data_IF_729066891325
#
_entry.id   IF_729066891325
#
_cell.length_a   1.000
_cell.length_b   1.000
_cell.length_c   1.000
_cell.angle_alpha   90.00
_cell.angle_beta   90.00
_cell.angle_gamma   90.00
#
_symmetry.space_group_name_H-M   'P 1'
#
loop_
_entity.id
_entity.type
_entity.pdbx_description
1 polymer ?
#
# COMPACT_ATOMS: atom_id res chain seq x y z
N UNK A 1 -18.68 25.82 1.15
CA UNK A 1 -17.93 24.81 2.02
C UNK A 1 -18.42 23.92 2.64
N UNK A 2 -18.45 22.66 2.68
CA UNK A 2 -19.42 21.88 3.87
C UNK A 2 -18.06 21.68 4.75
N UNK A 3 -18.61 21.55 6.73
CA UNK A 3 -17.75 21.77 7.20
C UNK A 3 -16.92 20.22 7.05
N UNK A 4 -15.97 20.04 7.54
CA UNK A 4 -15.01 18.69 7.38
C UNK A 4 -15.54 18.14 9.00
N UNK A 5 -16.21 17.00 8.54
CA UNK A 5 -16.29 15.94 9.28
C UNK A 5 -15.06 15.68 10.46
N UNK A 6 -14.69 15.48 11.78
CA UNK A 6 -13.92 14.73 12.60
C UNK A 6 -14.46 13.40 12.60
N UNK A 7 -13.03 12.36 12.12
CA UNK A 7 -12.96 10.80 11.94
C UNK A 7 -11.92 10.38 12.83
N UNK A 8 -12.35 8.80 13.15
CA UNK A 8 -11.54 7.92 13.50
C UNK A 8 -10.90 6.90 12.67
N UNK A 9 -10.43 6.73 11.77
CA UNK A 9 -10.22 5.58 10.99
C UNK A 9 -9.42 4.90 11.92
N UNK A 10 -9.86 3.34 11.28
CA UNK A 10 -9.18 2.04 11.69
C UNK A 10 -8.33 1.86 11.71
N UNK A 11 -7.10 1.52 12.33
CA UNK A 11 -6.03 1.39 11.75
C UNK A 11 -5.52 0.65 10.96
N UNK A 12 -4.82 0.59 9.64
CA UNK A 12 -4.15 0.00 8.40
C UNK A 12 -3.49 -1.08 8.95
N UNK A 13 -4.33 -2.69 8.86
CA UNK A 13 -2.84 -3.77 8.60
C UNK A 13 -2.66 -3.92 6.86
N UNK A 14 -1.03 -3.42 7.30
CA UNK A 14 -0.26 -3.50 6.02
C UNK A 14 0.69 -5.07 6.04
N UNK A 15 0.24 -5.91 4.85
CA UNK A 15 0.37 -7.17 4.86
C UNK A 15 2.22 -6.91 3.59
N UNK A 16 2.56 -7.93 3.94
CA UNK A 16 3.49 -8.11 2.81
C UNK A 16 3.14 -8.45 1.48
N UNK A 17 2.17 -9.17 1.32
CA UNK A 17 1.46 -9.50 0.43
C UNK A 17 0.40 -9.18 -0.02
N UNK A 18 -0.01 -9.18 -0.90
CA UNK A 18 -1.54 -8.74 -1.08
C UNK A 18 -3.01 -9.91 -0.86
N UNK A 19 -2.33 -11.05 -1.17
CA UNK A 19 -2.87 -12.41 -1.05
C UNK A 19 -3.27 -12.77 0.51
N UNK A 20 -2.62 -12.04 1.19
CA UNK A 20 -2.61 -12.59 2.54
C UNK A 20 -4.59 -11.67 3.36
N UNK A 21 -4.72 -10.69 2.64
CA UNK A 21 -5.69 -9.85 2.88
C UNK A 21 -6.92 -10.92 2.31
N UNK A 22 -6.78 -11.22 1.12
CA UNK A 22 -7.98 -12.15 0.06
C UNK A 22 -8.31 -13.63 1.53
N UNK A 23 -9.90 -13.37 1.43
CA UNK A 23 -10.44 -14.46 2.34
C UNK A 23 -11.34 -14.71 1.64
N UNK A 24 -11.43 -16.87 1.58
CA UNK A 24 -12.41 -17.31 1.12
C UNK A 24 -13.83 -17.56 2.19
N UNK A 25 -14.47 -17.48 1.57
CA UNK A 25 -16.05 -18.53 1.96
C UNK A 25 -15.77 -20.06 2.29
N UNK A 26 -15.75 -20.99 2.97
CA UNK A 26 -15.78 -22.70 2.60
C UNK A 26 -16.68 -22.76 2.28
N UNK A 27 -18.12 -22.50 2.46
CA UNK A 27 -19.22 -22.60 1.94
C UNK A 27 -20.19 -22.85 0.24
N UNK A 28 -19.16 -21.27 -0.31
CA UNK A 28 -20.18 -20.77 -1.19
C UNK A 28 -18.94 -20.12 -2.08
N UNK A 29 -17.66 -20.94 -1.71
CA UNK A 29 -16.08 -20.36 -2.46
C UNK A 29 -16.43 -19.00 -2.94
N UNK A 30 -17.01 -18.20 -2.62
CA UNK A 30 -16.85 -16.28 -2.67
C UNK A 30 -15.50 -15.91 -2.22
N UNK A 31 -15.10 -15.08 -2.68
CA UNK A 31 -13.49 -14.50 -2.02
C UNK A 31 -14.28 -12.95 -1.76
N UNK A 32 -13.31 -12.17 -0.75
CA UNK A 32 -13.49 -11.26 -0.35
C UNK A 32 -12.99 -10.31 0.26
N UNK A 33 -12.01 -9.31 0.25
CA UNK A 33 -11.09 -8.48 1.27
C UNK A 33 -11.46 -8.18 2.47
N UNK A 34 -12.91 -7.92 2.63
CA UNK A 34 -13.45 -7.45 3.35
C UNK A 34 -13.03 -7.95 4.94
N UNK A 35 -13.09 -7.47 6.28
CA UNK A 35 -12.63 -7.65 7.70
C UNK A 35 -13.70 -8.45 7.88
N UNK A 36 -14.75 -8.64 7.96
CA UNK A 36 -16.14 -9.14 7.92
C UNK A 36 -15.60 -10.20 8.51
N UNK A 37 -16.77 -11.16 9.46
CA UNK A 37 -16.15 -12.28 9.86
C UNK A 37 -17.56 -13.24 9.21
N UNK A 38 -18.53 -12.32 8.45
CA UNK A 38 -20.06 -13.49 7.62
C UNK A 38 -19.39 -12.94 6.29
N UNK A 39 -19.76 -13.92 5.05
CA UNK A 39 -19.80 -13.81 4.21
C UNK A 39 -20.85 -13.40 3.29
N UNK A 40 -20.36 -11.95 2.87
CA UNK A 40 -22.07 -11.24 1.98
C UNK A 40 -22.65 -12.16 1.17
N UNK A 41 -22.23 -12.97 0.95
CA UNK A 41 -23.15 -13.69 -0.44
C UNK A 41 -23.99 -14.65 0.44
N UNK A 42 -23.45 -15.84 1.18
CA UNK A 42 -24.03 -16.80 2.08
C UNK A 42 -24.61 -16.54 3.25
N UNK A 43 -24.61 -15.62 3.85
CA UNK A 43 -24.34 -14.27 5.17
C UNK A 43 -23.78 -15.33 6.59
N UNK A 44 -22.87 -16.86 6.06
CA UNK A 44 -22.04 -17.71 7.07
C UNK A 44 -21.46 -17.01 7.35
N UNK A 45 -20.54 -17.62 8.69
CA UNK A 45 -19.36 -17.28 9.47
C UNK A 45 -18.55 -18.27 9.44
N UNK A 46 -17.95 -18.73 7.99
CA UNK A 46 -17.42 -19.09 6.86
C UNK A 46 -16.06 -18.81 6.40
N UNK A 47 -15.92 -17.95 6.47
CA UNK A 47 -14.45 -17.38 5.86
C UNK A 47 -12.94 -17.35 6.72
N UNK A 48 -12.32 -17.79 5.59
CA UNK A 48 -11.12 -18.23 6.03
C UNK A 48 -9.88 -17.47 4.81
N UNK A 49 -8.66 -17.21 5.80
CA UNK A 49 -7.75 -16.37 4.82
C UNK A 49 -7.20 -17.97 3.27
N UNK A 50 -7.08 -17.46 2.57
CA UNK A 50 -6.50 -17.88 1.46
C UNK A 50 -5.58 -18.88 1.12
N UNK A 51 -4.26 -17.89 2.47
CA UNK A 51 -3.24 -19.21 2.69
C UNK A 51 -3.64 -19.86 3.49
N UNK A 52 -4.73 -20.24 4.41
CA UNK A 52 -4.87 -21.41 5.36
C UNK A 52 -5.71 -22.07 4.23
N UNK A 53 -6.56 -21.99 3.32
CA UNK A 53 -7.04 -22.87 1.99
C UNK A 53 -6.08 -23.33 1.69
N UNK A 54 -4.81 -22.81 0.90
CA UNK A 54 -3.92 -22.85 0.14
C UNK A 54 -3.03 -24.17 0.84
N UNK A 55 -2.74 -23.74 2.45
CA UNK A 55 -2.11 -24.91 2.96
C UNK A 55 -2.21 -26.51 3.04
N UNK A 56 -4.16 -26.09 3.30
CA UNK A 56 -4.69 -27.26 3.49
C UNK A 56 -4.85 -28.39 1.98
N UNK A 57 -4.72 -27.61 0.94
CA UNK A 57 -4.81 -28.49 -0.24
C UNK A 57 -3.66 -28.93 -0.33
N UNK A 58 -2.64 -28.05 -0.21
CA UNK A 58 -0.97 -28.58 0.17
C UNK A 58 -0.63 -30.30 0.51
N UNK A 59 -1.63 -30.02 1.91
CA UNK A 59 -1.28 -31.28 2.97
C UNK A 59 -2.24 -32.52 2.24
N UNK A 60 -3.20 -31.55 1.68
CA UNK A 60 -3.98 -32.96 1.59
C UNK A 60 -3.41 -33.85 0.01
N UNK A 61 -2.53 -32.81 -0.97
CA UNK A 61 -1.72 -33.54 -1.99
C UNK A 61 -0.98 -34.15 -1.19
N UNK A 62 0.44 -33.87 -0.12
CA UNK A 62 1.12 -34.70 0.47
C UNK A 62 0.68 -36.28 0.89
N UNK A 63 -0.57 -36.07 1.50
CA UNK A 63 -1.36 -37.04 1.79
C UNK A 63 -1.74 -37.89 1.01
N UNK A 64 -1.92 -38.15 0.05
CA UNK A 64 -2.93 -38.66 -1.19
C UNK A 64 -1.21 -38.87 -1.92
N UNK A 65 -0.27 -38.62 -2.24
CA UNK A 65 1.24 -39.22 -2.28
C UNK A 65 1.60 -40.14 -1.38
N UNK A 66 1.25 -39.66 -0.11
CA UNK A 66 1.41 -40.81 1.04
C UNK A 66 1.05 -42.07 0.71
N UNK A 67 -0.35 -41.83 0.54
CA UNK A 67 -1.41 -43.16 0.44
C UNK A 67 -0.78 -43.91 -0.78
N UNK A 68 -0.49 -43.24 -1.88
CA UNK A 68 -0.15 -44.09 -3.18
C UNK A 68 1.41 -45.03 -2.83
N UNK A 69 1.90 -44.23 -1.78
CA UNK A 69 3.35 -45.14 -1.57
C UNK A 69 2.78 -46.55 -0.38
N UNK A 70 2.24 -46.13 0.13
CA UNK A 70 1.40 -46.97 0.88
C UNK A 70 0.95 -48.36 0.23
N UNK A 71 -0.38 -48.11 -0.61
CA UNK A 71 -0.74 -49.10 -1.65
C UNK A 71 0.68 -49.44 -1.99
N UNK A 72 1.22 -48.64 -3.24
CA UNK A 72 2.94 -49.55 -3.62
C UNK A 72 3.44 -50.89 -2.80
N UNK A 73 3.75 -49.85 -1.06
CA UNK A 73 4.50 -50.77 -0.28
C UNK A 73 3.85 -52.30 -0.21
N UNK A 74 2.23 -51.78 0.11
CA UNK A 74 1.46 -53.22 0.81
C UNK A 74 1.16 -54.35 -0.48
N UNK A 75 1.47 -53.50 -1.83
CA UNK A 75 1.22 -54.41 -3.14
C UNK A 75 2.39 -55.19 -3.24
N UNK A 76 3.62 -54.82 -3.23
CA UNK A 76 4.41 -55.45 -2.83
C UNK A 76 5.21 -56.79 -1.70
N UNK A 77 4.57 -56.40 -0.47
CA UNK A 77 4.61 -56.78 0.45
C UNK A 77 3.80 -58.53 0.44
N UNK A 78 2.32 -58.21 -0.29
CA UNK A 78 1.57 -59.24 -0.93
C UNK A 78 2.09 -60.20 -1.88
N UNK A 79 2.53 -59.54 -2.89
CA UNK A 79 3.24 -60.43 -3.85
C UNK A 79 4.81 -60.76 -3.68
N UNK A 80 5.00 -60.95 -2.76
CA UNK A 80 6.27 -61.71 -2.04
C UNK A 80 6.20 -63.31 -1.94
N UNK A 81 7.32 -63.90 -2.49
CA UNK A 81 6.90 -65.49 -1.88
C UNK A 81 7.55 -65.88 -0.72
N UNK A 82 8.56 -65.36 -0.33
CA UNK A 82 9.50 -65.58 1.14
C UNK A 82 9.66 -64.87 2.06
N UNK A 83 9.87 -65.29 3.44
CA UNK A 83 9.37 -64.50 4.38
C UNK A 83 10.77 -63.24 4.46
N UNK A 84 12.34 -63.64 3.68
CA UNK A 84 13.12 -62.91 3.71
C UNK A 84 12.83 -61.76 2.72
N UNK A 85 12.29 -61.61 1.71
CA UNK A 85 11.38 -60.86 0.66
C UNK A 85 10.46 -59.70 1.49
N UNK A 86 9.81 -60.46 2.72
CA UNK A 86 8.20 -59.96 3.28
C UNK A 86 9.15 -58.84 3.87
N UNK A 87 10.05 -59.60 5.06
CA UNK A 87 10.87 -58.30 5.53
C UNK A 87 11.80 -57.39 4.96
N UNK A 88 12.31 -57.53 4.05
CA UNK A 88 12.76 -56.34 2.85
C UNK A 88 12.41 -55.70 2.22
N UNK A 89 11.16 -55.58 1.78
CA UNK A 89 10.11 -55.38 0.95
C UNK A 89 9.36 -54.25 2.41
N UNK A 90 9.12 -54.35 3.68
CA UNK A 90 8.64 -54.00 4.48
C UNK A 90 9.44 -52.85 4.94
N UNK A 91 11.25 -53.35 5.62
CA UNK A 91 11.90 -52.29 5.70
C UNK A 91 11.97 -50.94 4.63
N UNK A 92 12.02 -51.70 3.37
CA UNK A 92 12.67 -51.02 2.13
C UNK A 92 11.22 -49.39 2.42
N UNK A 93 9.75 -50.05 2.73
CA UNK A 93 8.71 -49.25 2.56
C UNK A 93 8.87 -48.12 3.39
N UNK A 94 9.27 -48.68 4.92
CA UNK A 94 9.51 -47.85 6.12
C UNK A 94 10.62 -46.94 5.88
N UNK A 95 11.44 -47.27 5.11
CA UNK A 95 12.59 -46.46 4.68
C UNK A 95 12.30 -44.83 3.73
N UNK A 96 11.99 -45.65 2.87
CA UNK A 96 11.13 -44.59 1.97
C UNK A 96 9.67 -43.72 2.48
N UNK A 97 9.22 -44.38 3.27
CA UNK A 97 7.96 -43.40 3.73
C UNK A 97 8.46 -42.57 4.63
N UNK A 98 9.52 -42.57 5.57
CA UNK A 98 10.12 -42.15 6.38
C UNK A 98 11.00 -40.51 5.71
N UNK A 99 11.74 -41.24 4.54
CA UNK A 99 12.79 -40.18 3.58
C UNK A 99 11.76 -39.25 2.89
N UNK A 100 10.54 -39.72 2.20
CA UNK A 100 9.56 -39.02 1.80
C UNK A 100 8.62 -37.68 2.65
N UNK A 101 8.48 -37.93 3.96
CA UNK A 101 7.82 -37.65 4.86
C UNK A 101 8.86 -36.20 5.02
N UNK A 102 10.21 -36.52 5.60
CA UNK A 102 11.45 -35.88 5.60
C UNK A 102 11.28 -34.48 4.38
N UNK A 103 11.61 -35.01 2.92
CA UNK A 103 11.37 -34.25 1.69
C UNK A 103 9.91 -33.59 2.04
N UNK A 104 9.20 -34.11 2.16
CA UNK A 104 7.44 -32.71 2.55
C UNK A 104 7.46 -32.17 3.44
N UNK A 105 8.29 -32.02 4.91
CA UNK A 105 8.43 -31.11 5.83
C UNK A 105 9.21 -30.00 5.39
N UNK A 106 10.51 -30.41 4.62
CA UNK A 106 11.31 -29.33 4.21
C UNK A 106 10.19 -28.76 2.87
N UNK A 107 9.92 -29.30 1.95
CA UNK A 107 9.10 -28.62 0.88
C UNK A 107 7.77 -28.14 1.13
N UNK A 108 7.05 -28.45 2.27
CA UNK A 108 6.03 -28.06 2.33
C UNK A 108 5.87 -26.20 2.00
N UNK A 109 6.48 -25.26 2.65
CA UNK A 109 5.99 -24.22 2.46
C UNK A 109 6.43 -23.87 0.56
N UNK A 110 6.88 -24.33 -0.31
CA UNK A 110 7.19 -24.33 -1.59
C UNK A 110 5.52 -25.08 -2.21
N UNK A 111 5.13 -26.11 -1.68
CA UNK A 111 3.78 -26.50 -2.11
C UNK A 111 2.73 -25.56 -2.04
N UNK A 112 2.42 -24.94 -0.22
CA UNK A 112 1.66 -24.03 -0.41
C UNK A 112 1.80 -23.12 -1.23
N UNK A 113 2.90 -22.65 -2.17
CA UNK A 113 2.81 -21.53 -2.80
C UNK A 113 2.33 -21.73 -3.74
N UNK A 114 2.89 -22.73 -4.82
CA UNK A 114 2.50 -23.56 -5.60
C UNK A 114 0.97 -23.93 -5.90
N UNK A 115 0.26 -24.32 -4.33
CA UNK A 115 -1.02 -24.55 -4.43
C UNK A 115 -1.89 -23.16 -4.51
N UNK A 116 -1.44 -22.33 -3.57
CA UNK A 116 -1.87 -21.10 -3.57
C UNK A 116 -2.06 -19.97 -5.28
N UNK A 117 -0.45 -21.00 -6.28
CA UNK A 117 -1.16 -19.97 -6.99
C UNK A 117 -2.18 -20.82 -8.00
N UNK A 118 -2.35 -22.32 -8.11
CA UNK A 118 -3.21 -23.02 -8.57
C UNK A 118 -4.41 -22.64 -7.91
N UNK A 119 -4.57 -22.29 -7.11
CA UNK A 119 -5.88 -21.83 -6.65
C UNK A 119 -6.55 -20.32 -7.14
N UNK A 120 -5.53 -19.02 -7.04
CA UNK A 120 -5.83 -17.69 -8.00
C UNK A 120 -5.92 -18.14 -8.69
N UNK A 121 -5.50 -18.94 -9.91
CA UNK A 121 -5.72 -19.24 -11.42
C UNK A 121 -7.08 -19.93 -11.51
N UNK A 122 -7.42 -20.63 -11.02
CA UNK A 122 -8.46 -21.81 -11.09
C UNK A 122 -9.70 -20.91 -10.71
N UNK A 123 -9.87 -19.69 -9.85
CA UNK A 123 -10.95 -19.03 -9.30
C UNK A 123 -10.71 -17.94 -9.54
N UNK A 124 -10.12 -17.35 -10.38
CA UNK A 124 -9.79 -16.14 -11.32
C UNK A 124 -11.35 -15.26 -11.07
N UNK A 125 -12.35 -15.77 -12.04
CA UNK A 125 -13.57 -14.97 -11.90
C UNK A 125 -14.10 -15.11 -10.20
N UNK A 126 -14.40 -16.09 -9.86
CA UNK A 126 -15.10 -15.48 -9.03
C UNK A 126 -13.83 -14.62 -7.37
N UNK A 127 -12.93 -14.58 -7.74
CA UNK A 127 -11.93 -13.16 -7.56
C UNK A 127 -12.20 -11.78 -8.05
N UNK A 128 -13.27 -11.71 -8.90
CA UNK A 128 -13.10 -10.71 -9.60
C UNK A 128 -14.59 -10.20 -9.04
N UNK A 129 -15.68 -11.28 -9.24
CA UNK A 129 -17.11 -11.50 -8.95
C UNK A 129 -17.39 -10.93 -7.43
N UNK A 130 -16.50 -11.41 -6.98
CA UNK A 130 -15.77 -11.11 -5.16
C UNK A 130 -15.80 -9.60 -4.65
N UNK A 131 -14.61 -9.25 -5.35
CA UNK A 131 -14.38 -8.06 -5.83
C UNK A 131 -15.18 -6.68 -5.95
N UNK A 132 -16.34 -7.37 -7.19
CA UNK A 132 -17.21 -6.67 -7.56
C UNK A 132 -18.37 -6.36 -6.48
N UNK A 133 -18.64 -7.40 -5.61
CA UNK A 133 -19.58 -7.38 -4.37
C UNK A 133 -18.90 -6.45 -3.80
N UNK A 134 -17.87 -6.55 -3.26
CA UNK A 134 -17.10 -5.53 -2.35
C UNK A 134 -17.29 -3.85 -2.56
N UNK A 135 -16.60 -3.57 -3.69
CA UNK A 135 -17.31 -2.73 -4.31
C UNK A 135 -18.87 -1.82 -4.35
N UNK A 136 -19.89 -2.87 -4.37
CA UNK A 136 -20.86 -2.58 -4.32
C UNK A 136 -21.40 -2.51 -2.60
N UNK A 137 -20.68 -3.17 -1.75
CA UNK A 137 -21.04 -2.99 -0.49
C UNK A 137 -20.30 -1.55 -0.02
N UNK A 138 -18.68 -0.93 -0.63
CA UNK A 138 -18.27 0.21 -0.70
C UNK A 138 -19.24 1.09 -1.03
N UNK A 139 -20.25 1.07 -2.00
CA UNK A 139 -21.17 2.14 -2.51
C UNK A 139 -22.50 2.62 -2.07
N UNK A 140 -22.51 1.09 -1.52
CA UNK A 140 -23.49 1.29 -0.55
C UNK A 140 -23.29 1.85 0.75
N UNK A 141 -22.30 1.44 1.20
CA UNK A 141 -21.02 2.11 2.96
C UNK A 141 -21.53 3.50 2.84
N UNK A 142 -20.68 4.10 1.81
CA UNK A 142 -20.43 5.77 1.03
C UNK A 142 -21.62 6.39 1.36
N UNK A 143 -22.97 5.97 0.83
CA UNK A 143 -24.01 6.77 1.01
C UNK A 143 -24.61 7.13 2.72
N UNK A 144 -24.17 5.85 2.88
CA UNK A 144 -24.66 6.08 4.89
C UNK A 144 -23.64 6.10 5.67
N UNK A 145 -22.57 5.83 5.16
CA UNK A 145 -21.23 6.72 6.39
C UNK A 145 -19.92 6.73 5.80
N UNK A 146 -19.67 7.84 4.94
CA UNK A 146 -18.41 8.23 4.79
C UNK A 146 -16.98 7.62 4.89
N UNK A 147 -17.01 7.36 6.51
CA UNK A 147 -16.00 7.02 6.99
C UNK A 147 -15.94 5.49 7.09
N UNK A 148 -17.12 4.77 7.02
CA UNK A 148 -17.07 3.35 6.27
C UNK A 148 -16.86 2.89 5.32
N UNK A 149 -17.42 3.90 4.36
CA UNK A 149 -16.92 3.67 2.86
C UNK A 149 -15.66 4.30 2.43
N UNK A 150 -14.90 4.77 3.45
CA UNK A 150 -13.69 4.91 3.31
C UNK A 150 -12.49 3.99 3.38
N UNK A 151 -13.19 3.14 4.53
CA UNK A 151 -12.13 2.05 4.81
C UNK A 151 -12.71 1.14 4.49
N UNK A 152 -13.60 0.36 3.96
CA UNK A 152 -13.77 -0.51 2.68
C UNK A 152 -13.15 -0.21 1.46
N UNK A 153 -13.31 1.58 0.82
CA UNK A 153 -12.32 1.24 -0.25
C UNK A 153 -11.20 1.43 -0.11
N UNK A 154 -10.03 1.89 1.65
CA UNK A 154 -9.11 1.61 1.86
C UNK A 154 -8.78 0.23 1.73
N UNK A 155 -9.40 -0.66 2.03
CA UNK A 155 -9.14 -2.06 2.16
C UNK A 155 -9.05 -2.90 0.45
N UNK A 156 -9.63 -2.46 -0.28
CA UNK A 156 -10.18 -2.79 -2.24
C UNK A 156 -8.93 -2.81 -2.72
N UNK A 157 -8.31 -0.42 -2.38
CA UNK A 157 -7.21 -0.59 -2.70
C UNK A 157 -5.95 -1.14 -2.59
N UNK A 158 -5.54 -2.00 -1.66
CA UNK A 158 -4.84 -2.82 -1.35
C UNK A 158 -4.34 -3.85 -2.45
N UNK A 159 -5.67 -4.35 -3.18
CA UNK A 159 -5.65 -5.52 -3.99
C UNK A 159 -5.83 -4.83 -5.76
N UNK A 160 -6.66 -3.51 -5.64
CA UNK A 160 -7.19 -3.14 -7.01
C UNK A 160 -6.73 -1.87 -7.61
N UNK A 161 -5.65 -1.98 -8.14
CA UNK A 161 -4.77 -0.58 -8.68
C UNK A 161 -5.19 -0.10 -9.41
N UNK A 162 -6.23 1.26 -9.26
CA UNK A 162 -7.20 1.92 -10.60
C UNK A 162 -7.18 3.34 -10.00
N UNK A 163 -6.83 4.41 -11.27
CA UNK A 163 -7.41 5.58 -10.31
C UNK A 163 -8.81 5.71 -10.35
N UNK A 164 -9.83 5.34 -10.90
CA UNK A 164 -11.06 4.99 -10.09
C UNK A 164 -11.15 4.92 -8.38
N UNK A 165 -10.72 4.37 -8.09
CA UNK A 165 -11.07 3.66 -6.68
C UNK A 165 -10.00 4.54 -5.98
N UNK A 166 -8.86 5.29 -6.22
CA UNK A 166 -7.74 6.07 -5.73
C UNK A 166 -8.65 7.45 -5.72
N UNK A 167 -9.66 8.06 -7.00
CA UNK A 167 -10.22 9.49 -6.73
C UNK A 167 -11.17 8.79 -5.97
N UNK A 168 -11.91 8.16 -5.71
CA UNK A 168 -13.11 7.54 -4.09
C UNK A 168 -12.21 7.81 -3.25
N UNK A 169 -11.33 6.95 -2.80
CA UNK A 169 -10.57 7.64 -1.58
C UNK A 169 -10.23 9.26 -1.51
N UNK A 170 -9.81 9.77 -2.48
CA UNK A 170 -9.32 10.94 -2.54
C UNK A 170 -10.43 11.84 -2.25
N UNK A 171 -12.04 12.32 -2.62
CA UNK A 171 -12.96 12.70 -2.08
C UNK A 171 -13.58 12.36 -1.03
N UNK A 172 -13.23 10.93 -0.88
CA UNK A 172 -13.76 10.66 0.58
C UNK A 172 -12.89 11.49 1.96
N UNK A 173 -11.35 11.35 1.38
CA UNK A 173 -10.66 11.98 2.35
C UNK A 173 -10.41 13.38 2.44
N UNK A 174 -11.18 14.30 1.11
CA UNK A 174 -11.68 15.57 1.33
C UNK A 174 -12.40 16.46 2.42
N UNK A 175 -13.89 15.56 2.41
CA UNK A 175 -14.86 15.01 3.37
C UNK A 175 -14.63 15.30 5.11
N UNK A 176 -12.88 15.16 5.73
CA UNK A 176 -13.08 14.61 6.13
C UNK A 176 -11.88 15.73 6.82
N UNK A 177 -11.69 16.38 8.50
CA UNK A 177 -10.66 16.71 9.19
C UNK A 177 -9.50 15.95 9.50
N UNK A 178 -8.57 16.07 8.12
CA UNK A 178 -7.32 15.18 8.42
C UNK A 178 -6.65 15.94 9.96
N UNK A 179 -5.69 14.80 10.29
CA UNK A 179 -4.43 15.14 11.63
C UNK A 179 -3.31 14.53 11.22
N UNK A 180 -2.76 14.95 11.97
CA UNK A 180 -1.42 14.16 12.17
C UNK A 180 -0.98 12.90 12.48
N UNK A 181 -2.02 12.25 13.38
CA UNK A 181 -2.54 10.91 13.90
C UNK A 181 -2.65 10.28 13.26
N UNK A 182 -3.48 10.01 12.13
CA UNK A 182 -4.02 9.54 10.95
C UNK A 182 -2.66 8.76 10.55
N UNK A 183 -3.51 7.67 9.92
CA UNK A 183 -1.89 6.68 9.17
C UNK A 183 -2.62 7.22 7.57
N UNK A 184 -2.28 8.40 6.96
CA UNK A 184 -2.22 9.13 5.64
C UNK A 184 -1.19 8.51 5.03
N UNK A 185 -1.52 8.57 3.49
CA UNK A 185 -0.82 7.59 2.94
C UNK A 185 -1.05 8.77 1.70
N UNK A 186 0.64 8.87 0.85
CA UNK A 186 0.20 9.91 -0.58
C UNK A 186 0.67 9.55 -1.75
N UNK A 187 1.37 8.78 -1.86
CA UNK A 187 2.45 8.27 -2.81
C UNK A 187 1.27 6.94 -3.74
N UNK A 188 0.55 6.40 -2.97
CA UNK A 188 -0.56 5.21 -3.41
C UNK A 188 -1.58 5.63 -4.63
N UNK A 189 -1.92 7.18 -4.14
CA UNK A 189 -3.28 7.72 -4.23
C UNK A 189 -2.80 9.04 -5.42
N UNK A 190 -1.53 8.75 -5.79
CA UNK A 190 -1.35 9.63 -6.98
C UNK A 190 -1.92 9.15 -7.93
N UNK A 191 -2.68 10.45 -8.94
CA UNK A 191 -3.47 9.66 -10.52
C UNK A 191 -2.19 10.10 -11.75
N UNK A 192 -2.90 9.72 -12.16
CA UNK A 192 -1.78 10.29 -13.87
C UNK A 192 -2.19 11.32 -13.92
N UNK A 193 -3.57 11.87 -14.24
CA UNK A 193 -4.32 12.83 -14.55
C UNK A 193 -4.42 13.80 -13.57
N UNK A 194 -4.80 15.23 -14.14
CA UNK A 194 -4.83 16.00 -13.36
C UNK A 194 -6.31 16.08 -12.60
N UNK A 195 -6.17 15.96 -11.19
CA UNK A 195 -7.16 15.95 -10.40
C UNK A 195 -7.51 17.02 -9.16
N UNK A 196 -8.28 18.01 -9.36
CA UNK A 196 -8.28 19.22 -8.47
C UNK A 196 -8.64 18.99 -6.58
N UNK A 197 -9.32 17.70 -6.57
CA UNK A 197 -8.90 16.90 -5.31
C UNK A 197 -7.86 16.63 -4.80
N UNK A 198 -6.98 15.87 -5.65
CA UNK A 198 -5.76 15.35 -5.49
C UNK A 198 -4.93 16.67 -5.04
N UNK A 199 -4.63 17.65 -6.08
CA UNK A 199 -3.63 19.09 -5.92
C UNK A 199 -4.28 19.55 -4.39
N UNK A 200 -5.71 19.48 -3.88
CA UNK A 200 -6.13 20.15 -2.69
C UNK A 200 -5.17 19.34 -1.62
N UNK A 201 -5.31 17.78 -1.35
CA UNK A 201 -5.02 16.82 -0.95
C UNK A 201 -3.44 16.84 -0.83
N UNK A 202 -3.06 17.12 -1.52
CA UNK A 202 -1.70 17.18 -1.71
C UNK A 202 -1.05 18.28 -0.43
N UNK A 203 -1.64 19.66 -0.80
CA UNK A 203 -1.77 20.45 -0.31
C UNK A 203 -1.93 20.84 1.23
N UNK A 204 -3.14 20.05 1.76
CA UNK A 204 -3.23 20.06 3.02
C UNK A 204 -2.17 18.26 3.83
N UNK A 205 -1.62 17.65 3.03
CA UNK A 205 -0.58 16.61 3.71
C UNK A 205 0.61 17.71 3.59
N UNK A 206 0.87 18.70 3.06
CA UNK A 206 2.20 19.29 3.09
C UNK A 206 2.16 20.00 3.96
N UNK A 207 1.11 20.40 4.86
CA UNK A 207 1.22 21.47 6.22
C UNK A 207 1.46 20.09 7.58
N UNK A 208 0.59 18.82 6.92
CA UNK A 208 0.08 18.39 8.63
C UNK A 208 0.66 17.06 8.63
N UNK A 209 1.56 16.84 7.57
CA UNK A 209 2.38 15.45 7.49
C UNK A 209 3.40 15.72 6.53
N UNK A 210 3.96 16.88 6.54
CA UNK A 210 5.05 16.86 5.43
C UNK A 210 6.68 15.33 4.92
N UNK A 211 6.18 14.35 5.81
CA UNK A 211 7.21 13.29 5.44
C UNK A 211 6.74 12.64 4.34
N UNK A 212 4.89 12.72 3.67
CA UNK A 212 4.36 12.41 2.52
C UNK A 212 4.73 12.17 1.45
N UNK A 213 5.09 13.99 1.77
CA UNK A 213 5.77 14.32 0.34
C UNK A 213 6.45 14.19 -0.19
N UNK A 214 6.52 13.22 -1.45
CA UNK A 214 7.73 12.32 -1.98
C UNK A 214 7.93 13.02 -3.51
N UNK A 215 9.19 12.60 -4.08
CA UNK A 215 9.65 13.33 -4.96
C UNK A 215 8.51 12.67 -6.17
N UNK A 216 7.94 12.02 -6.49
CA UNK A 216 6.45 11.45 -7.36
C UNK A 216 5.38 13.15 -7.21
N UNK A 217 5.26 12.89 -5.53
CA UNK A 217 4.02 13.98 -5.48
C UNK A 217 4.77 15.61 -6.38
N UNK A 218 5.72 15.61 -6.01
CA UNK A 218 6.48 16.77 -6.28
C UNK A 218 6.69 17.05 -7.67
N UNK A 219 6.77 16.03 -8.75
CA UNK A 219 6.55 15.24 -10.30
C UNK A 219 5.21 15.85 -10.31
N UNK A 220 4.42 15.36 -9.65
CA UNK A 220 2.97 15.42 -10.09
C UNK A 220 2.45 16.64 -10.31
N UNK A 221 2.76 17.57 -9.09
CA UNK A 221 2.56 18.97 -9.01
C UNK A 221 3.42 19.80 -10.12
N UNK A 222 4.39 19.72 -10.52
CA UNK A 222 5.27 20.04 -11.74
C UNK A 222 4.60 20.06 -12.95
N UNK A 223 4.36 18.55 -13.05
CA UNK A 223 3.85 18.45 -14.51
C UNK A 223 2.34 19.33 -14.64
N UNK A 224 1.03 19.64 -13.53
CA UNK A 224 0.28 19.85 -13.59
C UNK A 224 0.09 21.19 -12.86
N UNK A 225 1.23 22.33 -13.14
CA UNK A 225 1.60 22.94 -12.37
C UNK A 225 0.68 24.41 -12.48
N UNK A 226 0.32 24.53 -14.41
CA UNK A 226 -0.58 25.12 -15.16
C UNK A 226 -2.20 25.25 -14.25
N UNK A 227 -2.41 23.92 -14.60
CA UNK A 227 -3.78 23.36 -13.77
C UNK A 227 -3.95 24.26 -12.49
N UNK A 228 -3.53 23.67 -11.52
CA UNK A 228 -3.46 23.95 -10.18
C UNK A 228 -3.22 25.16 -9.69
N UNK A 229 -2.51 26.17 -10.29
CA UNK A 229 -2.38 27.99 -10.41
C UNK A 229 -3.80 28.17 -10.79
N UNK A 230 -4.64 27.88 -11.71
CA UNK A 230 -6.01 28.01 -11.85
C UNK A 230 -6.93 27.85 -10.56
N UNK A 231 -6.74 26.95 -9.75
CA UNK A 231 -7.23 27.37 -8.58
C UNK A 231 -7.59 27.75 -7.27
N UNK A 232 -8.43 28.03 -6.95
CA UNK A 232 -9.07 29.31 -6.20
C UNK A 232 -7.61 29.59 -4.86
N UNK A 233 -7.01 27.96 -4.60
CA UNK A 233 -5.95 27.62 -3.16
C UNK A 233 -4.56 27.46 -4.39
N UNK A 234 -4.29 27.45 -5.07
CA UNK A 234 -3.19 26.94 -6.15
C UNK A 234 -1.76 27.27 -5.88
N UNK A 235 -1.79 28.56 -5.70
CA UNK A 235 -0.17 28.93 -5.28
C UNK A 235 0.19 28.69 -4.21
N UNK A 236 -0.95 28.68 -3.34
CA UNK A 236 -0.52 28.03 -1.63
C UNK A 236 -0.43 26.30 -1.62
N UNK A 237 -1.23 25.78 -2.44
CA UNK A 237 -0.59 24.27 -2.54
C UNK A 237 0.93 24.42 -2.77
N UNK A 238 0.70 25.07 -4.47
CA UNK A 238 2.56 24.87 -4.24
C UNK A 238 3.94 25.15 -3.15
N UNK A 239 3.30 26.38 -2.36
CA UNK A 239 3.82 27.16 -1.45
C UNK A 239 4.35 25.86 -0.36
N UNK A 240 2.74 25.36 0.10
CA UNK A 240 3.04 24.11 1.07
C UNK A 240 3.92 22.91 1.05
N UNK A 241 3.63 22.47 -0.41
CA UNK A 241 4.36 21.63 -1.20
C UNK A 241 5.91 21.55 -1.11
N UNK A 242 6.50 23.21 -1.85
CA UNK A 242 7.72 23.36 -1.40
C UNK A 242 8.17 23.18 -0.25
N UNK A 243 7.18 24.17 0.70
CA UNK A 243 7.80 24.21 2.39
C UNK A 243 8.11 22.80 3.00
N UNK A 244 7.53 21.57 2.38
CA UNK A 244 7.33 20.81 2.61
C UNK A 244 9.02 19.83 2.10
N UNK A 245 9.40 19.82 0.89
CA UNK A 245 9.80 19.84 0.18
C UNK A 245 11.36 20.51 0.67
N UNK A 246 11.78 21.56 1.44
CA UNK A 246 13.02 21.89 1.71
C UNK A 246 13.84 21.40 3.03
N UNK A 247 12.46 20.44 3.44
CA UNK A 247 13.20 19.22 4.73
C UNK A 247 14.07 18.61 4.26
N UNK A 248 14.62 18.27 3.01
CA UNK A 248 15.35 17.10 2.52
C UNK A 248 16.59 17.84 1.52
N UNK A 249 17.48 17.87 1.85
CA UNK A 249 18.50 18.37 0.95
C UNK A 249 18.30 18.34 -0.62
N UNK A 250 18.02 16.69 -0.61
CA UNK A 250 17.93 15.58 -1.50
C UNK A 250 16.92 16.25 -2.69
N UNK A 251 15.72 16.68 -2.21
CA UNK A 251 14.87 17.25 -2.77
C UNK A 251 14.75 18.96 -3.25
N UNK A 252 15.97 19.60 -2.97
CA UNK A 252 16.40 21.05 -3.33
C UNK A 252 18.02 20.54 -4.32
N UNK A 253 18.23 19.76 -4.50
CA UNK A 253 19.28 19.03 -5.36
C UNK A 253 18.35 18.73 -6.50
N UNK A 254 17.31 18.47 -6.41
CA UNK A 254 16.60 17.81 -8.01
C UNK A 254 15.67 18.31 -8.42
N UNK A 255 15.14 19.67 -7.16
CA UNK A 255 13.85 20.24 -7.62
C UNK A 255 14.24 21.89 -6.99
N UNK A 256 15.55 22.36 -7.77
CA UNK A 256 15.90 23.62 -7.45
C UNK A 256 15.42 24.44 -8.13
N UNK A 257 14.37 24.49 -8.95
CA UNK A 257 14.00 25.38 -9.87
C UNK A 257 11.84 25.78 -9.57
N UNK A 258 11.83 24.72 -8.81
CA UNK A 258 10.31 24.54 -8.06
C UNK A 258 10.44 25.24 -6.84
N UNK A 259 11.46 24.63 -5.85
CA UNK A 259 11.44 25.73 -4.66
C UNK A 259 11.92 27.16 -4.65
N UNK A 260 12.65 27.63 -5.90
CA UNK A 260 13.24 28.83 -6.03
C UNK A 260 11.61 29.77 -6.47
N UNK A 261 11.09 29.11 -7.62
CA UNK A 261 9.96 29.66 -7.59
C UNK A 261 8.65 30.05 -6.91
N UNK A 262 8.82 29.68 -5.34
CA UNK A 262 7.88 29.61 -4.38
C UNK A 262 8.31 29.74 -2.58
N UNK A 263 9.86 30.04 -3.46
CA UNK A 263 10.56 30.35 -1.90
C UNK A 263 9.98 31.42 -0.93
N UNK A 264 9.27 32.64 -1.74
CA UNK A 264 8.97 34.23 -1.66
C UNK A 264 7.83 33.89 -0.58
N UNK A 265 7.05 32.54 -0.72
CA UNK A 265 5.88 32.32 0.40
C UNK A 265 6.58 31.32 0.95
N UNK A 266 7.27 31.33 1.42
CA UNK A 266 7.70 30.23 2.45
C UNK A 266 7.19 30.71 3.54
N UNK A 267 6.56 30.28 4.70
CA UNK A 267 6.57 30.36 6.01
C UNK A 267 8.38 30.50 6.81
N UNK A 268 8.36 31.34 7.42
CA UNK A 268 9.46 32.10 8.22
C UNK A 268 10.71 30.67 8.57
N UNK A 269 9.94 29.71 9.30
CA UNK A 269 10.92 28.81 9.69
C UNK A 269 11.60 27.77 8.58
N UNK A 270 10.45 27.88 7.64
CA UNK A 270 10.73 26.98 6.79
C UNK A 270 11.90 27.60 5.36
N UNK A 271 11.78 28.66 5.48
CA UNK A 271 12.58 29.89 4.39
C UNK A 271 14.28 29.86 5.35
N UNK A 272 13.96 30.03 6.77
CA UNK A 272 15.51 29.85 7.46
C UNK A 272 16.15 28.71 7.08
N UNK A 273 15.39 27.15 6.86
CA UNK A 273 15.95 26.16 7.00
C UNK A 273 16.60 25.87 5.29
N UNK A 274 15.77 26.75 4.25
CA UNK A 274 16.37 26.65 3.06
C UNK A 274 17.48 27.82 3.06
N UNK A 275 17.56 28.72 3.53
CA UNK A 275 18.61 29.93 4.12
C UNK A 275 20.02 29.05 4.21
N UNK A 276 19.91 28.58 5.36
CA UNK A 276 20.78 27.20 6.13
C UNK A 276 21.76 26.69 5.28
N UNK A 277 21.01 25.89 4.56
CA UNK A 277 21.01 24.87 3.54
C UNK A 277 21.87 25.44 2.75
N UNK A 278 21.50 26.18 1.91
CA UNK A 278 22.08 26.96 1.07
C UNK A 278 23.63 27.70 1.34
N UNK A 279 23.49 28.13 2.35
CA UNK A 279 24.70 28.93 2.54
C UNK A 279 25.88 27.66 2.96
N UNK A 280 25.78 26.89 3.65
CA UNK A 280 26.43 25.82 4.01
C UNK A 280 27.31 24.99 2.77
N UNK A 281 26.55 25.03 1.88
CA UNK A 281 26.51 24.55 0.24
C UNK A 281 27.31 25.32 -0.55
N UNK A 282 28.12 26.19 -0.20
CA UNK A 282 28.75 27.37 -1.49
C UNK A 282 29.29 26.70 -2.85
N UNK A 283 29.98 25.31 -2.99
CA UNK A 283 30.00 25.19 -4.30
C UNK A 283 29.19 24.60 -5.04
N UNK A 284 27.72 24.64 -4.65
CA UNK A 284 26.27 24.36 -5.59
C UNK A 284 25.75 25.38 -5.89
N UNK A 285 25.85 25.63 -7.36
CA UNK A 285 24.56 26.33 -7.98
C UNK A 285 23.07 26.15 -8.02
N UNK A 286 22.95 25.73 -8.05
CA UNK A 286 21.20 25.36 -7.80
C UNK A 286 20.92 26.07 -8.75
N UNK A 287 20.78 26.28 -9.86
CA UNK A 287 20.29 27.06 -10.78
C UNK A 287 19.99 28.28 -10.49
N UNK A 288 20.57 29.00 -9.50
CA UNK A 288 20.35 30.37 -8.84
C UNK A 288 19.46 30.51 -8.27
N UNK A 289 18.69 29.42 -7.18
CA UNK A 289 18.55 29.36 -6.20
C UNK A 289 19.21 29.88 -4.92
N UNK A 290 20.23 30.38 -4.88
CA UNK A 290 21.14 31.08 -4.00
C UNK A 290 20.91 32.53 -3.89
N UNK A 291 20.47 32.66 -5.16
CA UNK A 291 20.87 34.13 -5.70
C UNK A 291 19.36 34.67 -5.36
N UNK A 292 18.40 33.69 -5.49
CA UNK A 292 16.80 34.02 -5.10
C UNK A 292 16.55 34.12 -3.58
N UNK A 293 17.17 32.94 -2.79
CA UNK A 293 17.14 33.06 -1.40
C UNK A 293 18.00 34.39 -0.82
N UNK A 294 19.24 34.59 -1.20
CA UNK A 294 19.61 36.05 -0.72
C UNK A 294 19.12 37.16 -0.96
N UNK A 295 18.19 37.26 -2.37
CA UNK A 295 17.30 38.87 -2.46
C UNK A 295 16.05 38.55 -1.09
N UNK A 296 15.43 37.48 -1.71
CA UNK A 296 14.62 37.01 -0.21
C UNK A 296 14.92 37.57 0.94
N UNK A 297 16.29 37.11 1.69
CA UNK A 297 16.55 37.36 2.81
C UNK A 297 16.87 38.91 3.08
N UNK A 298 17.48 39.67 1.84
CA UNK A 298 17.71 41.25 1.78
C UNK A 298 16.78 42.24 2.16
N UNK A 299 15.47 41.46 1.29
CA UNK A 299 14.32 41.98 1.64
C UNK A 299 13.49 42.13 2.25
N UNK A 300 13.62 40.99 3.44
CA UNK A 300 11.88 40.43 4.17
C UNK A 300 12.94 39.86 5.67
N UNK A 301 14.15 39.74 5.64
CA UNK A 301 14.76 39.08 6.99
C UNK A 301 16.02 39.36 7.39
N UNK A 302 16.57 40.56 6.67
CA UNK A 302 18.35 41.09 6.96
C UNK A 302 18.32 41.62 8.57
N UNK A 303 16.99 41.88 9.45
CA UNK A 303 17.13 42.40 10.48
C UNK A 303 16.67 41.40 11.41
N UNK A 304 16.09 39.95 11.08
CA UNK A 304 16.06 39.16 12.14
C UNK A 304 17.60 38.45 12.40
N UNK A 305 17.16 38.06 13.83
CA UNK A 305 18.35 37.63 14.44
C UNK A 305 19.02 35.82 13.91
N UNK A 306 17.89 35.75 14.07
CA UNK A 306 18.16 33.94 13.69
C UNK A 306 18.40 34.14 12.39
N UNK A 307 18.29 34.76 11.51
CA UNK A 307 19.27 35.05 10.14
C UNK A 307 20.76 35.01 10.19
N UNK A 308 21.00 36.39 10.98
CA UNK A 308 22.56 36.84 11.21
C UNK A 308 23.13 35.86 11.43
N UNK A 309 22.79 34.87 12.40
CA UNK A 309 24.01 34.15 12.91
C UNK A 309 24.42 32.96 11.74
N UNK A 310 23.89 33.11 10.70
CA UNK A 310 24.38 32.57 9.16
C UNK A 310 25.46 33.47 8.27
N UNK A 311 24.95 34.80 8.48
CA UNK A 311 25.62 35.99 8.18
C UNK A 311 27.45 35.26 7.94
#
# INVERSE_FOLDING_TARGET
MDKKKPVQLRPYNKTRYVYQKLRVCKHCHNFTILWEDSCAYCKRNALVPVMELAEKMAKRSMQSDRLLFYIIGLSAVLLSQTFLQIVISFACMVVLLAWLWLIQRRVLHSETLYALNKLIRSHQKQIHEGLDLNKATASAAIKEDAQLGYEIVREIASLVRNDRIRLQQIVLLQSFSLRKDMELELEPLLLDEFDPDLAAYIGEIAKIKRELISSKAIQYLLEHESSILRMEQGRQIMIDAAGAAVRKKKYIDTFPDFISRYADGLPRYRFLRLYQIVRRNPGLSWNGLRDRVSAIYNEHYRSDPDFQKWD
#
